data_IF_514048857490
#
_entry.id   IF_514048857490
#
_cell.length_a   1.000
_cell.length_b   1.000
_cell.length_c   1.000
_cell.angle_alpha   90.00
_cell.angle_beta   90.00
_cell.angle_gamma   90.00
#
_symmetry.space_group_name_H-M   'P 1'
#
loop_
_entity.id
_entity.type
_entity.pdbx_description
1 polymer ?
#
# COMPACT_ATOMS: atom_id res chain seq x y z
N UNK A 1 -1.86 11.42 -20.86
CA UNK A 1 -3.47 11.26 -20.01
C UNK A 1 -2.97 11.56 -18.79
N UNK A 2 -4.08 12.23 -17.84
CA UNK A 2 -3.37 12.23 -16.14
C UNK A 2 -4.49 11.26 -15.85
N UNK A 3 -3.11 10.21 -15.17
CA UNK A 3 -4.22 9.02 -14.33
C UNK A 3 -5.11 9.78 -13.57
N UNK A 4 -6.22 9.18 -13.68
CA UNK A 4 -7.63 9.16 -12.91
C UNK A 4 -6.98 9.13 -11.11
N UNK A 5 -7.07 10.20 -10.36
CA UNK A 5 -7.03 10.74 -9.17
C UNK A 5 -7.65 9.14 -7.98
N UNK A 6 -6.98 8.01 -8.63
CA UNK A 6 -7.86 6.76 -8.02
C UNK A 6 -6.76 6.45 -6.41
N UNK A 7 -7.95 6.65 -5.60
CA UNK A 7 -7.03 6.15 -4.36
C UNK A 7 -7.56 5.27 -3.40
N UNK A 8 -6.27 4.31 -3.28
CA UNK A 8 -6.70 2.34 -3.03
C UNK A 8 -6.17 2.39 -1.58
N UNK A 9 -7.81 1.97 -1.58
CA UNK A 9 -7.92 1.56 0.12
C UNK A 9 -7.69 -0.10 0.59
N UNK A 10 -6.53 -0.46 0.83
CA UNK A 10 -6.04 -2.00 0.89
C UNK A 10 -6.12 -2.20 2.58
N UNK A 11 -6.99 -3.12 3.07
CA UNK A 11 -7.04 -3.89 4.30
C UNK A 11 -6.28 -4.81 3.64
N UNK A 12 -5.30 -5.07 5.33
CA UNK A 12 -4.30 -6.37 5.28
C UNK A 12 -3.09 -5.99 3.82
N UNK A 13 -3.09 -4.76 4.07
CA UNK A 13 -1.90 -4.45 2.84
C UNK A 13 -0.16 -4.95 3.21
N UNK A 14 -0.15 -5.02 4.47
CA UNK A 14 1.55 -5.68 5.08
C UNK A 14 1.10 -7.23 5.35
N UNK A 15 0.14 -8.22 4.63
CA UNK A 15 -0.23 -8.98 4.61
C UNK A 15 0.42 -9.45 3.36
N UNK A 16 0.55 -11.21 3.17
CA UNK A 16 1.15 -11.88 1.83
C UNK A 16 0.60 -11.10 0.55
N UNK A 17 -0.69 -11.37 0.74
CA UNK A 17 -1.03 -10.86 -1.08
C UNK A 17 -1.48 -9.20 -1.15
N UNK A 18 -1.42 -8.43 0.41
CA UNK A 18 -1.98 -6.84 0.37
C UNK A 18 -0.52 -6.91 -0.12
N UNK A 19 0.75 -6.98 0.25
CA UNK A 19 1.95 -6.04 0.10
C UNK A 19 1.99 -6.47 -0.91
N UNK A 20 1.94 -7.58 -1.95
CA UNK A 20 2.23 -7.42 -3.36
C UNK A 20 1.23 -7.01 -4.34
N UNK A 21 0.27 -6.40 -3.81
CA UNK A 21 -1.12 -5.57 -4.46
C UNK A 21 -0.46 -3.66 -4.70
N UNK A 22 0.03 -3.85 -3.05
CA UNK A 22 0.31 -2.74 -2.76
C UNK A 22 1.52 -2.20 -3.68
N UNK A 23 2.58 -3.35 -3.94
CA UNK A 23 3.42 -3.09 -4.91
C UNK A 23 3.13 -3.20 -6.43
N UNK A 24 1.95 -3.77 -6.56
CA UNK A 24 1.88 -3.27 -8.19
C UNK A 24 1.13 -2.13 -8.33
N UNK A 25 0.52 -1.54 -7.43
CA UNK A 25 -0.28 -0.31 -7.41
C UNK A 25 0.45 0.89 -7.30
N UNK A 26 1.65 1.11 -6.43
CA UNK A 26 2.93 2.00 -6.41
C UNK A 26 3.74 1.74 -7.38
N UNK A 27 3.58 0.61 -7.98
CA UNK A 27 4.71 0.44 -9.29
C UNK A 27 3.79 1.44 -10.66
N UNK A 28 2.26 1.44 -10.44
CA UNK A 28 1.59 1.98 -11.97
C UNK A 28 1.47 3.41 -11.52
N UNK A 29 2.01 4.00 -10.18
CA UNK A 29 1.84 5.44 -9.84
C UNK A 29 1.00 5.51 -9.03
N UNK A 30 -0.16 5.07 -8.72
CA UNK A 30 -1.33 5.03 -8.29
C UNK A 30 -0.92 5.73 -6.58
N UNK A 31 -2.11 6.31 -5.70
CA UNK A 31 -1.94 6.37 -4.43
C UNK A 31 -3.02 5.16 -4.09
N UNK A 32 -2.07 5.06 -2.80
CA UNK A 32 -2.20 3.58 -1.80
C UNK A 32 -2.54 4.39 -0.35
N UNK A 33 -3.63 3.91 0.41
CA UNK A 33 -3.45 3.91 1.97
C UNK A 33 -3.54 2.38 2.12
N UNK A 34 -2.41 2.07 2.82
CA UNK A 34 -2.53 0.72 3.46
C UNK A 34 -2.85 0.66 5.33
N UNK A 35 -4.23 -0.42 5.27
CA UNK A 35 -4.88 -0.49 6.45
C UNK A 35 -4.64 -1.65 7.33
N UNK A 36 -3.70 -2.16 8.33
CA UNK A 36 -3.32 -2.93 8.84
C UNK A 36 -2.81 -2.52 10.46
N UNK A 37 -3.70 -3.66 10.82
CA UNK A 37 -2.91 -4.04 12.45
C UNK A 37 -1.93 -5.27 12.75
N UNK A 38 -1.70 -5.61 12.14
CA UNK A 38 -0.27 -6.48 12.00
C UNK A 38 -0.65 -7.75 12.80
N UNK A 39 -1.83 -8.08 12.80
CA UNK A 39 -2.22 -9.77 12.99
C UNK A 39 -1.18 -10.55 12.98
N UNK A 40 -0.79 -11.08 11.00
CA UNK A 40 -0.38 -12.01 10.79
C UNK A 40 0.70 -11.36 9.92
N UNK A 41 0.44 -9.96 9.42
CA UNK A 41 1.25 -9.25 8.66
C UNK A 41 2.34 -8.53 9.21
N UNK A 42 3.45 -8.21 8.38
CA UNK A 42 4.47 -7.81 8.62
C UNK A 42 4.89 -6.29 8.01
N UNK A 43 5.40 -5.24 8.88
CA UNK A 43 5.50 -4.01 8.00
C UNK A 43 6.82 -4.00 7.55
N UNK A 44 7.92 -5.02 7.61
CA UNK A 44 8.65 -5.18 6.35
C UNK A 44 8.09 -5.09 4.75
N UNK A 45 7.02 -5.81 4.97
CA UNK A 45 6.57 -6.20 3.44
C UNK A 45 6.23 -5.22 2.69
N UNK A 46 5.71 -3.73 3.57
CA UNK A 46 5.16 -2.33 3.09
C UNK A 46 6.46 -1.40 3.22
N UNK A 47 7.77 -2.22 3.47
CA UNK A 47 9.21 -0.97 4.01
C UNK A 47 9.23 -0.03 2.65
N UNK A 48 9.25 -0.53 1.61
CA UNK A 48 9.97 0.54 0.56
C UNK A 48 9.13 1.47 0.23
N UNK A 49 7.42 1.46 0.24
CA UNK A 49 6.81 3.01 0.30
C UNK A 49 6.75 3.58 1.64
N UNK A 50 7.17 3.32 2.77
CA UNK A 50 6.86 4.57 3.67
C UNK A 50 7.81 5.20 3.40
N UNK A 51 6.89 6.57 4.01
CA UNK A 51 7.16 8.07 3.17
C UNK A 51 7.37 8.31 1.99
N UNK A 52 7.04 7.50 0.99
CA UNK A 52 6.50 7.64 -0.33
C UNK A 52 5.26 8.90 -0.38
N UNK A 53 5.29 9.88 -0.91
CA UNK A 53 3.94 10.92 -1.20
C UNK A 53 3.02 10.01 -1.18
N UNK A 54 2.71 9.23 -2.95
CA UNK A 54 1.50 8.09 -3.03
C UNK A 54 1.33 7.31 -1.86
N UNK A 55 1.85 7.41 -0.41
CA UNK A 55 1.71 6.08 0.34
C UNK A 55 1.13 6.53 1.51
N UNK A 56 0.03 6.10 2.01
CA UNK A 56 -0.13 6.26 3.57
C UNK A 56 -0.35 4.59 4.18
N UNK A 57 0.00 4.34 5.62
CA UNK A 57 -0.19 3.20 6.50
C UNK A 57 -0.84 4.33 7.85
N UNK A 58 -2.17 3.15 8.08
CA UNK A 58 -2.75 3.50 8.60
C UNK A 58 -2.85 2.05 9.78
N UNK A 59 -2.80 2.07 10.95
CA UNK A 59 -2.95 0.87 11.77
C UNK A 59 -4.19 0.56 12.29
#
# INVERSE_FOLDING_TARGET
>A
MPASNTRNLITGGAGFVGSHLVDRLMQAGEEVICLDNYFTGRKSNIAAWLGHPCFELIR
#
